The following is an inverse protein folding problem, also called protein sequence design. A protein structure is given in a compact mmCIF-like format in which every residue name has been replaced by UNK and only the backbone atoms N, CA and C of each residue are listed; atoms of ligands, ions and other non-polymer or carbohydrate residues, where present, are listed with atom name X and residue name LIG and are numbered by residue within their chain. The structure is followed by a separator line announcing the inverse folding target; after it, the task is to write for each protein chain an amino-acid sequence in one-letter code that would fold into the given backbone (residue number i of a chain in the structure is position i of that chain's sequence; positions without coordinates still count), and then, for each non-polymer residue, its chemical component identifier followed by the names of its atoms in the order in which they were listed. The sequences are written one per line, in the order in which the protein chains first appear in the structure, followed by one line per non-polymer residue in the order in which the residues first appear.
data_IF_088490974748
#
_entry.id   IF_088490974748
#
_cell.length_a   1.000
_cell.length_b   1.000
_cell.length_c   1.000
_cell.angle_alpha   90.00
_cell.angle_beta   90.00
_cell.angle_gamma   90.00
#
_symmetry.space_group_name_H-M   'P 1'
#
loop_
_entity.id
_entity.type
_entity.pdbx_description
1 polymer ?
#
# COMPACT_ATOMS: atom_id res chain seq x y z
N UNK A 1 -11.11 33.71 55.26
CA UNK A 1 -10.45 32.78 54.26
C UNK A 1 -11.45 32.06 53.88
N UNK A 2 -11.66 31.83 52.64
CA UNK A 2 -12.81 31.20 52.02
C UNK A 2 -12.15 30.59 50.21
N UNK A 3 -11.53 29.81 50.49
CA UNK A 3 -11.44 28.95 49.07
C UNK A 3 -11.65 29.22 47.56
N UNK A 4 -11.13 29.53 46.76
CA UNK A 4 -11.70 29.56 45.50
C UNK A 4 -11.26 27.85 45.23
N UNK A 5 -12.25 27.32 44.69
CA UNK A 5 -12.41 26.28 44.12
C UNK A 5 -11.68 26.08 42.61
N UNK A 6 -10.43 25.67 42.18
CA UNK A 6 -10.20 25.21 40.93
C UNK A 6 -10.40 24.36 40.31
N UNK A 7 -11.74 24.69 39.52
CA UNK A 7 -12.11 23.63 38.70
C UNK A 7 -11.36 22.81 37.78
N UNK A 8 -11.20 21.38 38.17
CA UNK A 8 -10.48 20.01 37.15
C UNK A 8 -10.16 20.39 36.01
N UNK A 9 -8.86 20.97 35.46
CA UNK A 9 -8.73 20.54 34.16
C UNK A 9 -8.61 19.29 33.28
N UNK A 10 -10.29 19.30 32.78
CA UNK A 10 -10.37 18.41 31.78
C UNK A 10 -9.04 17.40 31.32
N UNK A 11 -8.17 16.66 31.45
CA UNK A 11 -7.16 16.19 31.12
C UNK A 11 -7.46 16.20 29.24
N UNK A 12 -6.85 16.88 28.55
CA UNK A 12 -7.03 17.49 27.53
C UNK A 12 -6.43 15.86 26.34
N UNK A 13 -7.25 15.11 26.27
CA UNK A 13 -6.86 13.78 25.01
C UNK A 13 -6.19 14.59 24.32
N UNK A 14 -4.38 13.56 23.96
CA UNK A 14 -3.84 14.04 23.24
C UNK A 14 -4.18 14.62 21.98
N UNK A 15 -4.26 15.28 21.26
CA UNK A 15 -4.60 16.09 20.07
C UNK A 15 -3.81 14.78 18.82
N UNK A 16 -4.62 13.68 18.03
CA UNK A 16 -4.00 12.53 17.43
C UNK A 16 -3.60 13.69 16.22
N UNK A 17 -2.16 13.00 15.76
CA UNK A 17 -1.60 13.94 14.28
C UNK A 17 -2.37 13.56 13.36
N UNK A 18 -2.85 14.37 12.60
CA UNK A 18 -3.47 14.41 11.07
C UNK A 18 -2.75 13.81 10.24
N UNK A 19 -3.34 13.13 9.78
CA UNK A 19 -2.78 11.94 8.62
C UNK A 19 -2.70 12.16 7.29
N UNK A 20 -1.23 11.86 6.95
CA UNK A 20 -0.57 12.64 5.79
C UNK A 20 -1.37 12.31 4.36
N UNK A 21 -1.89 13.02 3.51
CA UNK A 21 -1.99 12.25 2.03
C UNK A 21 -0.97 11.67 1.30
N UNK A 22 -0.19 12.17 1.27
CA UNK A 22 1.51 11.97 0.72
C UNK A 22 1.99 10.78 1.03
N UNK A 23 1.98 10.89 3.05
CA UNK A 23 2.50 9.83 3.24
C UNK A 23 2.13 8.38 2.76
N UNK A 24 0.81 8.59 3.03
CA UNK A 24 -0.60 7.02 2.40
C UNK A 24 -0.25 6.37 0.97
N UNK A 25 0.34 7.61 -0.18
CA UNK A 25 0.63 7.45 -1.22
C UNK A 25 1.70 6.69 -1.66
N UNK A 26 2.93 7.41 -0.82
CA UNK A 26 4.14 7.02 -0.73
C UNK A 26 4.22 5.30 -0.07
N UNK A 27 3.38 5.06 0.91
CA UNK A 27 4.12 3.79 1.25
C UNK A 27 2.78 2.71 0.71
N UNK A 28 1.64 3.49 0.15
CA UNK A 28 1.03 2.45 -0.63
C UNK A 28 1.64 2.42 -2.39
N UNK A 29 2.49 2.93 -2.54
CA UNK A 29 3.21 3.06 -3.84
C UNK A 29 4.86 2.21 -3.85
N UNK A 30 5.44 2.08 -2.46
CA UNK A 30 6.72 1.33 -1.81
C UNK A 30 6.33 -0.04 -0.93
N UNK A 31 5.30 0.20 -0.81
CA UNK A 31 4.91 -0.70 0.25
C UNK A 31 4.12 -1.52 -0.16
N UNK A 32 3.24 -1.55 -0.95
CA UNK A 32 1.87 -2.07 -1.56
C UNK A 32 2.00 -3.48 -1.29
N UNK A 33 3.20 -3.82 -1.30
CA UNK A 33 3.28 -5.69 -1.46
C UNK A 33 3.13 -5.90 -0.34
N UNK A 34 3.47 -5.38 0.92
CA UNK A 34 3.27 -5.54 2.01
C UNK A 34 1.97 -5.32 2.96
N UNK A 35 1.23 -4.24 2.27
CA UNK A 35 -0.27 -3.87 2.70
C UNK A 35 0.41 -2.69 4.11
N UNK A 36 1.18 -2.24 3.96
CA UNK A 36 2.01 -0.75 4.76
C UNK A 36 0.95 -0.20 4.78
N UNK A 37 0.40 0.48 3.92
CA UNK A 37 -0.45 1.77 3.67
C UNK A 37 -2.17 1.48 4.42
N UNK A 38 -2.68 -0.12 4.98
CA UNK A 38 -3.39 -0.28 5.70
C UNK A 38 -3.13 -0.35 6.91
N UNK A 39 -2.03 -0.78 6.96
CA UNK A 39 -1.43 -0.57 8.71
C UNK A 39 -1.19 0.96 8.95
N UNK A 40 -1.05 1.71 8.28
CA UNK A 40 -0.87 3.02 8.28
C UNK A 40 -2.35 3.66 8.71
N UNK A 41 -3.06 3.21 7.77
CA UNK A 41 -4.62 3.71 7.88
C UNK A 41 -4.99 3.09 8.97
N UNK A 42 -5.31 2.17 9.82
CA UNK A 42 -5.45 1.01 10.51
C UNK A 42 -6.77 0.37 10.49
N UNK A 43 -6.91 -0.26 8.78
CA UNK A 43 -7.74 -1.06 8.30
C UNK A 43 -7.72 -2.61 9.04
N UNK A 44 -8.70 -2.76 9.47
CA UNK A 44 -9.23 -4.39 10.30
C UNK A 44 -8.45 -5.44 9.75
N UNK A 45 -8.43 -5.07 8.12
CA UNK A 45 -7.99 -6.65 7.02
C UNK A 45 -6.35 -6.02 7.27
N UNK A 46 -5.65 -5.24 7.62
CA UNK A 46 -4.49 -5.37 7.23
C UNK A 46 -3.68 -6.11 7.15
N UNK A 47 -3.39 -6.76 8.52
CA UNK A 47 -2.58 -8.54 8.61
C UNK A 47 -2.98 -8.99 7.07
N UNK A 48 -4.10 -9.18 6.59
CA UNK A 48 -4.22 -10.03 5.35
C UNK A 48 -3.26 -10.22 4.13
N UNK A 49 -3.11 -8.87 3.61
CA UNK A 49 -2.08 -8.36 3.03
C UNK A 49 -0.66 -8.60 3.44
N UNK A 50 -0.67 -8.48 4.76
CA UNK A 50 1.23 -8.71 5.17
C UNK A 50 1.18 -10.43 5.83
N UNK A 51 0.14 -11.35 5.83
CA UNK A 51 0.20 -12.55 6.06
C UNK A 51 0.42 -12.95 4.55
N UNK A 52 -0.38 -12.64 3.31
CA UNK A 52 -0.05 -13.38 2.10
C UNK A 52 1.08 -13.18 1.84
N UNK A 53 1.61 -11.88 1.81
CA UNK A 53 3.21 -11.52 1.29
C UNK A 53 4.01 -12.41 1.92
N UNK A 54 4.12 -12.89 3.74
CA UNK A 54 5.01 -13.46 4.23
C UNK A 54 4.98 -14.68 3.69
N UNK A 55 3.27 -15.07 3.70
CA UNK A 55 3.61 -17.21 3.42
C UNK A 55 3.73 -17.40 1.84
N UNK A 56 3.37 -16.10 1.23
CA UNK A 56 3.57 -16.43 -0.87
C UNK A 56 5.51 -16.50 -0.46
N UNK A 57 5.88 -15.20 0.52
CA UNK A 57 7.72 -15.43 0.07
C UNK A 57 8.08 -16.51 1.00
N UNK A 58 7.36 -17.09 2.18
CA UNK A 58 8.15 -18.05 2.50
C UNK A 58 8.00 -19.15 1.88
N UNK A 59 7.07 -19.66 1.23
CA UNK A 59 6.72 -20.53 0.46
C UNK A 59 7.80 -20.30 -0.80
N UNK A 60 7.71 -19.40 -1.79
CA UNK A 60 8.78 -19.39 -2.66
C UNK A 60 10.24 -19.66 -2.00
N UNK A 61 11.04 -19.54 -0.99
CA UNK A 61 12.31 -19.56 -0.36
C UNK A 61 12.13 -21.24 -0.15
N UNK A 62 11.36 -22.00 0.52
CA UNK A 62 11.24 -22.83 1.24
C UNK A 62 10.96 -24.06 0.22
N UNK A 63 10.32 -24.17 -0.66
CA UNK A 63 9.97 -25.24 -1.96
C UNK A 63 10.27 -25.01 -3.42
N UNK A 64 11.03 -23.74 -3.79
CA UNK A 64 11.33 -23.78 -5.36
C UNK A 64 12.22 -23.34 -5.34
N UNK A 65 13.46 -24.25 -5.90
CA UNK A 65 15.10 -23.93 -6.43
C UNK A 65 15.17 -22.19 -6.41
N UNK A 66 14.09 -21.78 -7.20
CA UNK A 66 14.25 -20.29 -7.86
C UNK A 66 13.26 -19.79 -7.36
N UNK A 67 13.44 -18.85 -6.14
CA UNK A 67 12.70 -18.03 -5.38
C UNK A 67 12.05 -16.65 -6.23
N UNK A 68 12.10 -16.59 -7.25
CA UNK A 68 11.07 -15.68 -8.03
C UNK A 68 10.69 -15.87 -9.53
N UNK A 69 10.80 -17.52 -9.61
CA UNK A 69 10.23 -17.81 -10.97
C UNK A 69 9.61 -19.06 -10.43
N UNK A 70 8.24 -18.77 -9.51
CA UNK A 70 7.28 -19.58 -9.26
C UNK A 70 5.72 -19.02 -8.94
N UNK A 71 4.64 -20.01 -8.97
CA UNK A 71 3.60 -19.52 -8.73
C UNK A 71 3.40 -18.49 -7.18
N UNK A 72 3.90 -18.77 -6.53
CA UNK A 72 4.02 -18.27 -5.06
C UNK A 72 4.63 -17.06 -4.87
N UNK A 73 5.50 -16.50 -5.59
CA UNK A 73 5.91 -15.22 -5.85
C UNK A 73 5.11 -14.74 -6.48
N UNK A 74 4.56 -15.02 -7.49
CA UNK A 74 3.34 -14.49 -8.59
C UNK A 74 2.06 -14.22 -7.79
N UNK A 75 2.34 -14.04 -6.54
CA UNK A 75 0.85 -14.34 -5.69
C UNK A 75 1.14 -12.24 -5.84
N UNK A 76 2.45 -12.53 -4.87
CA UNK A 76 2.81 -11.11 -4.77
C UNK A 76 2.90 -9.80 -5.66
N UNK A 77 2.41 -10.44 -6.47
CA UNK A 77 1.85 -9.40 -7.55
C UNK A 77 0.43 -8.41 -7.59
N UNK A 78 -0.13 -8.96 -7.08
CA UNK A 78 -1.82 -9.27 -6.32
C UNK A 78 -1.72 -7.36 -5.54
N UNK A 79 -1.09 -7.80 -4.32
CA UNK A 79 -0.93 -6.71 -3.09
C UNK A 79 0.47 -5.83 -4.16
N UNK A 80 1.14 -5.81 -4.92
CA UNK A 80 1.78 -4.81 -5.23
C UNK A 80 1.36 -3.86 -6.03
N UNK A 81 0.60 -4.74 -6.87
CA UNK A 81 -0.71 -3.71 -8.11
C UNK A 81 -1.74 -2.84 -7.24
N UNK A 82 -2.07 -4.08 -6.25
CA UNK A 82 -3.32 -3.12 -5.31
C UNK A 82 -2.83 -1.73 -5.20
N UNK A 83 -1.61 -1.82 -4.55
CA UNK A 83 -0.77 -0.82 -3.85
C UNK A 83 -0.54 0.48 -4.80
N UNK A 84 -0.52 0.25 -5.82
CA UNK A 84 0.11 1.25 -6.87
C UNK A 84 -1.25 1.96 -7.26
N UNK A 85 -2.41 1.19 -7.60
CA UNK A 85 -3.66 1.55 -7.72
C UNK A 85 -4.09 2.84 -6.34
N UNK A 86 -4.04 1.95 -4.94
CA UNK A 86 -4.38 2.80 -3.89
C UNK A 86 -3.66 4.11 -3.71
N UNK A 87 -2.45 3.94 -3.83
CA UNK A 87 -1.00 4.72 -4.26
C UNK A 87 -2.39 6.39 -4.68
N UNK A 88 -2.85 6.03 -6.42
CA UNK A 88 -2.81 6.84 -7.11
C UNK A 88 -4.10 6.95 -6.90
N UNK A 89 -4.95 6.47 -6.22
CA UNK A 89 -6.59 7.00 -5.80
C UNK A 89 -6.73 7.72 -4.68
N UNK A 90 -5.17 7.34 -3.27
CA UNK A 90 -5.53 8.28 -2.53
C UNK A 90 -4.56 9.59 -2.65
N UNK A 91 -3.69 9.73 -3.41
CA UNK A 91 -3.00 10.38 -4.37
C UNK A 91 -3.96 11.84 -5.26
N UNK A 92 -4.57 11.33 -5.59
CA UNK A 92 -6.19 12.02 -6.30
C UNK A 92 -7.33 12.17 -5.56
N UNK A 93 -7.49 12.22 -4.17
CA UNK A 93 -8.39 11.81 -3.22
C UNK A 93 -9.48 12.95 -3.71
N UNK A 94 -9.03 14.17 -3.69
CA UNK A 94 -9.34 15.55 -2.90
C UNK A 94 -9.43 15.48 -1.68
N UNK A 95 -9.14 16.55 -0.94
CA UNK A 95 -8.12 16.33 0.44
C UNK A 95 -9.59 16.77 1.56
N UNK A 96 -11.03 17.15 1.10
CA UNK A 96 -11.66 17.23 2.02
C UNK A 96 -12.32 15.84 2.35
N UNK A 97 -12.74 15.21 1.45
CA UNK A 97 -12.72 13.59 0.71
C UNK A 97 -11.94 12.83 1.87
N UNK A 98 -10.64 13.38 1.82
CA UNK A 98 -10.15 12.36 2.30
C UNK A 98 -9.47 13.01 3.97
N UNK A 99 -9.94 14.02 4.41
CA UNK A 99 -9.88 14.30 5.92
C UNK A 99 -11.51 13.84 6.54
N UNK A 100 -12.61 13.88 5.43
CA UNK A 100 -13.72 13.69 6.58
C UNK A 100 -13.61 11.96 7.00
N UNK A 101 -12.74 11.00 5.88
CA UNK A 101 -12.37 9.62 6.28
C UNK A 101 -11.50 9.26 7.26
N UNK A 102 -10.44 9.98 7.07
CA UNK A 102 -9.29 9.43 8.39
C UNK A 102 -8.96 10.37 8.98
N UNK A 103 -9.58 11.78 9.26
CA UNK A 103 -8.95 12.86 9.88
C UNK A 103 -10.43 13.47 10.51
N UNK A 104 -11.52 12.60 10.80
CA UNK A 104 -12.87 12.94 11.42
C UNK A 104 -12.37 13.52 12.73
N UNK A 105 -12.89 15.19 13.03
CA UNK A 105 -13.00 15.85 14.02
C UNK A 105 -11.95 17.24 14.16
N UNK A 106 -10.79 16.69 13.17
CA UNK A 106 -9.62 17.77 13.04
C UNK A 106 -10.28 18.66 12.18
N UNK A 107 -10.62 19.92 13.04
CA UNK A 107 -11.32 21.14 12.41
C UNK A 107 -10.33 22.11 11.49
N UNK A 108 -9.65 21.32 10.85
CA UNK A 108 -8.52 22.21 10.21
C UNK A 108 -8.54 21.52 8.55
N UNK A 109 -9.02 22.16 7.29
CA UNK A 109 -8.94 21.62 6.13
C UNK A 109 -7.68 21.23 5.90
N UNK A 110 -6.68 19.66 5.99
CA UNK A 110 -5.42 19.83 5.05
C UNK A 110 -5.31 19.96 3.93
N UNK A 111 -4.46 21.57 3.51
CA UNK A 111 -4.03 22.09 2.29
C UNK A 111 -3.29 21.34 1.89
N UNK A 112 -3.08 19.64 0.78
CA UNK A 112 -2.15 19.22 -0.07
C UNK A 112 -2.01 19.98 -1.31
N UNK A 113 -0.56 20.62 -1.35
CA UNK A 113 0.08 20.87 -2.62
C UNK A 113 0.29 19.69 -3.61
N UNK A 114 1.25 20.27 -4.59
CA UNK A 114 1.32 19.17 -5.80
C UNK A 114 1.99 17.97 -4.88
N UNK A 115 2.61 17.68 -3.92
CA UNK A 115 2.79 16.41 -3.53
C UNK A 115 2.23 15.31 -3.99
N UNK A 116 0.72 15.26 -3.47
CA UNK A 116 -0.43 14.13 -4.44
C UNK A 116 0.05 13.47 -5.31
N UNK A 117 0.42 14.89 -6.74
CA UNK A 117 0.07 14.75 -8.15
C UNK A 117 1.20 13.82 -8.39
N UNK A 118 2.78 13.96 -7.65
CA UNK A 118 3.77 13.46 -7.96
C UNK A 118 4.01 12.41 -8.07
N UNK A 119 3.14 11.92 -6.44
CA UNK A 119 3.15 10.44 -6.32
C UNK A 119 1.91 9.73 -7.12
N UNK A 120 1.04 10.19 -7.71
CA UNK A 120 0.35 9.93 -8.64
C UNK A 120 0.83 9.62 -9.46
N UNK A 121 1.66 10.66 -10.16
CA UNK A 121 2.32 10.56 -11.27
C UNK A 121 3.64 9.02 -11.32
N UNK A 122 3.96 9.39 -10.28
CA UNK A 122 5.18 8.09 -9.96
C UNK A 122 4.66 6.69 -9.61
N UNK A 123 3.16 6.49 -9.26
CA UNK A 123 2.52 5.36 -9.16
C UNK A 123 2.25 4.50 -10.49
N UNK A 124 1.41 5.61 -11.31
CA UNK A 124 1.05 5.55 -12.63
C UNK A 124 2.48 5.03 -13.34
N UNK A 125 3.37 5.40 -13.33
CA UNK A 125 4.78 5.03 -14.39
C UNK A 125 5.11 3.94 -13.81
N UNK A 126 5.44 3.98 -12.37
CA UNK A 126 6.17 2.59 -11.70
C UNK A 126 5.22 1.65 -11.88
N UNK A 127 3.88 1.29 -11.83
CA UNK A 127 2.93 0.78 -11.42
C UNK A 127 2.54 -0.03 -12.97
N UNK A 128 2.95 1.01 -13.85
CA UNK A 128 2.43 0.34 -15.58
C UNK A 128 4.29 -0.22 -15.93
N UNK A 129 4.98 0.02 -15.61
CA UNK A 129 6.48 -0.63 -15.72
C UNK A 129 6.28 -2.12 -15.69
N UNK A 130 6.01 -2.18 -13.67
CA UNK A 130 6.11 -3.32 -12.78
C UNK A 130 4.86 -4.63 -13.11
N UNK A 131 3.75 -3.86 -13.16
CA UNK A 131 2.59 -4.47 -14.11
C UNK A 131 3.11 -5.20 -15.33
N UNK A 132 3.51 -4.92 -16.21
CA UNK A 132 3.97 -5.16 -17.42
C UNK A 132 4.32 -6.40 -17.48
N UNK A 133 5.63 -6.05 -16.59
CA UNK A 133 6.61 -7.24 -15.73
C UNK A 133 6.23 -8.16 -15.62
N UNK A 134 4.91 -8.17 -14.51
CA UNK A 134 4.28 -9.09 -13.51
C UNK A 134 3.91 -9.84 -14.36
N UNK A 135 3.04 -9.12 -15.83
CA UNK A 135 2.07 -10.30 -16.69
C UNK A 135 3.11 -11.09 -17.55
N UNK A 136 4.31 -10.38 -17.88
CA UNK A 136 5.20 -11.23 -18.41
C UNK A 136 6.12 -12.29 -17.94
N UNK A 137 6.19 -11.92 -16.84
CA UNK A 137 6.92 -13.48 -16.10
C UNK A 137 6.11 -14.43 -15.75
N UNK A 138 4.58 -14.16 -15.57
CA UNK A 138 3.27 -15.11 -15.72
C UNK A 138 3.46 -16.27 -16.87
N UNK A 139 3.20 -14.84 -18.10
CA UNK A 139 2.59 -15.59 -18.92
C UNK A 139 4.25 -16.99 -19.45
N UNK A 140 5.50 -15.82 -19.27
CA UNK A 140 6.19 -16.95 -19.70
C UNK A 140 6.70 -18.01 -19.03
N UNK A 141 6.72 -18.16 -17.73
CA UNK A 141 6.80 -19.06 -16.45
C UNK A 141 5.63 -20.28 -17.00
N UNK A 142 4.26 -20.12 -17.77
CA UNK A 142 3.31 -21.03 -17.97
C UNK A 142 3.14 -21.49 -19.12
N UNK A 143 3.97 -20.23 -20.46
CA UNK A 143 4.48 -21.05 -21.45
C UNK A 143 5.33 -22.38 -21.70
N UNK A 144 6.48 -21.89 -20.89
CA UNK A 144 7.74 -22.98 -20.30
C UNK A 144 7.22 -24.48 -19.71
N UNK A 145 5.99 -23.91 -18.58
CA UNK A 145 5.42 -25.10 -17.70
C UNK A 145 4.89 -25.85 -19.28
N UNK A 146 4.06 -25.20 -19.78
CA UNK A 146 2.98 -26.03 -21.04
C UNK A 146 3.86 -26.75 -22.22
N UNK A 147 5.44 -27.09 -21.92
CA UNK A 147 6.03 -27.24 -23.16
C UNK A 147 6.26 -26.27 -24.77
N UNK A 148 5.68 -25.07 -24.30
CA UNK A 148 5.13 -24.28 -25.97
C UNK A 148 6.36 -23.84 -26.40
N UNK A 149 7.94 -23.87 -25.70
CA UNK A 149 9.03 -23.14 -26.43
C UNK A 149 10.02 -24.59 -25.79
N UNK A 150 9.69 -25.64 -26.18
CA UNK A 150 10.39 -26.72 -26.36
C UNK A 150 11.27 -26.86 -27.37
N UNK A 151 10.86 -26.10 -28.17
CA UNK A 151 11.58 -26.09 -29.74
C UNK A 151 12.19 -24.97 -29.76
N UNK A 152 12.05 -23.87 -28.50
CA UNK A 152 12.44 -22.48 -29.60
C UNK A 152 14.05 -22.74 -28.17
N UNK A 153 15.21 -22.03 -29.52
CA UNK A 153 16.17 -21.77 -28.22
C UNK A 153 16.61 -20.70 -27.59
N UNK A 154 15.84 -20.29 -26.56
CA UNK A 154 15.80 -18.84 -26.13
C UNK A 154 17.30 -18.76 -25.72
#
# INVERSE_FOLDING_TARGET
MTQVQASPSLSAAPARRPRGKVAVGLLACLFGWLGAHWWYLGRRYAWVVTLLAVVSLFCAFRYYPVWYDNPAFFLLFIPMIDGFIESAVFSLMSDEKFDRRYNPGQGRPTSTGWGPVLVALLACLVGSVVSMFAIAMVVVYVWVAMGWLDGLKL
#
